data_IF_902379928737
#
_entry.id   IF_902379928737
#
_cell.length_a   1.000
_cell.length_b   1.000
_cell.length_c   1.000
_cell.angle_alpha   90.00
_cell.angle_beta   90.00
_cell.angle_gamma   90.00
#
_symmetry.space_group_name_H-M   'P 1'
#
loop_
_entity.id
_entity.type
_entity.pdbx_description
1 polymer ?
#
# COMPACT_ATOMS: atom_id res chain seq x y z
N UNK A 1 8.18 -21.35 10.71
CA UNK A 1 7.49 -22.18 11.04
C UNK A 1 7.30 -22.77 10.41
N UNK A 2 6.57 -22.68 9.17
CA UNK A 2 5.74 -24.04 8.07
C UNK A 2 7.34 -25.17 7.51
N UNK A 3 8.50 -23.92 6.84
CA UNK A 3 9.38 -24.65 6.48
C UNK A 3 10.16 -25.78 7.41
N UNK A 4 10.33 -25.66 8.62
CA UNK A 4 10.72 -26.61 9.69
C UNK A 4 9.58 -27.58 10.02
N UNK A 5 8.31 -27.65 9.61
CA UNK A 5 7.61 -28.34 10.04
C UNK A 5 7.23 -29.47 8.84
N UNK A 6 7.55 -28.77 7.72
CA UNK A 6 7.87 -29.70 6.42
C UNK A 6 8.89 -30.51 6.19
N UNK A 7 10.36 -29.86 6.73
CA UNK A 7 11.47 -31.13 7.15
C UNK A 7 11.26 -32.05 8.28
N UNK A 8 10.51 -31.60 9.47
CA UNK A 8 10.69 -32.43 10.21
C UNK A 8 9.52 -33.34 10.03
N UNK A 9 8.82 -33.25 8.87
CA UNK A 9 7.59 -34.58 8.07
C UNK A 9 6.24 -34.41 9.25
N UNK A 10 6.15 -32.96 9.37
CA UNK A 10 4.92 -32.91 10.21
C UNK A 10 3.46 -32.23 9.63
N UNK A 11 4.35 -32.10 8.40
CA UNK A 11 3.12 -31.57 7.14
C UNK A 11 3.46 -31.91 5.48
N UNK A 12 3.03 -32.70 4.77
CA UNK A 12 2.90 -32.51 3.50
C UNK A 12 3.54 -31.77 2.64
N UNK A 13 3.26 -30.52 2.83
CA UNK A 13 3.47 -29.23 2.00
C UNK A 13 2.85 -28.13 2.42
N UNK A 14 3.07 -26.71 1.75
CA UNK A 14 2.53 -25.41 2.30
C UNK A 14 2.85 -24.38 1.14
N UNK A 15 1.75 -23.60 1.11
CA UNK A 15 2.16 -22.56 -0.29
C UNK A 15 3.42 -21.85 0.41
N UNK A 16 4.37 -21.00 -0.31
CA UNK A 16 5.64 -20.18 -0.08
C UNK A 16 5.46 -19.12 -1.22
N UNK A 17 6.14 -18.44 -0.94
CA UNK A 17 6.30 -17.02 -1.91
C UNK A 17 7.98 -17.54 -1.77
N UNK A 18 7.84 -16.99 -3.79
CA UNK A 18 9.00 -17.38 -4.08
C UNK A 18 10.65 -16.32 -3.66
N UNK A 19 9.88 -14.86 -3.64
CA UNK A 19 10.62 -13.88 -2.63
C UNK A 19 11.20 -14.08 -1.56
N UNK A 20 10.56 -14.49 -0.39
CA UNK A 20 10.26 -14.95 0.90
C UNK A 20 11.38 -15.98 0.91
N UNK A 21 11.20 -16.99 0.28
CA UNK A 21 11.93 -18.42 0.51
C UNK A 21 13.09 -17.67 -0.29
N UNK A 22 13.90 -17.31 -0.97
CA UNK A 22 14.98 -17.06 -1.50
C UNK A 22 15.80 -15.72 -0.22
N UNK A 23 15.26 -14.94 -0.03
CA UNK A 23 15.37 -13.90 1.53
C UNK A 23 15.88 -14.40 2.95
N UNK A 24 14.60 -15.47 3.16
CA UNK A 24 14.49 -15.41 4.84
C UNK A 24 15.25 -16.87 4.82
N UNK A 25 14.93 -17.42 3.67
CA UNK A 25 15.28 -19.17 4.29
C UNK A 25 17.13 -19.47 4.08
N UNK A 26 16.98 -18.89 2.56
CA UNK A 26 18.51 -19.20 1.78
C UNK A 26 19.16 -17.58 2.09
N UNK A 27 18.63 -16.88 2.31
CA UNK A 27 19.71 -15.64 2.97
C UNK A 27 19.90 -15.02 1.72
N UNK A 28 19.44 -14.68 0.78
CA UNK A 28 19.73 -13.93 -0.20
C UNK A 28 19.72 -12.73 -0.24
N UNK A 29 20.41 -12.00 -0.49
CA UNK A 29 20.47 -10.21 -0.59
C UNK A 29 18.83 -9.76 -1.32
N UNK A 30 18.14 -9.14 -1.45
CA UNK A 30 17.13 -8.95 -1.87
C UNK A 30 17.07 -8.12 -3.43
N UNK A 31 18.41 -7.62 -3.54
CA UNK A 31 18.65 -7.31 -4.95
C UNK A 31 19.40 -8.15 -5.79
N UNK A 32 19.78 -9.50 -5.13
CA UNK A 32 20.43 -10.68 -6.03
C UNK A 32 19.18 -11.44 -6.06
N UNK A 33 18.00 -11.38 -5.76
CA UNK A 33 16.86 -11.85 -6.00
C UNK A 33 16.04 -11.82 -7.47
N UNK A 34 15.91 -12.49 -8.31
CA UNK A 34 15.77 -12.53 -9.64
C UNK A 34 14.33 -11.52 -10.23
N UNK A 35 14.25 -10.31 -10.86
CA UNK A 35 13.09 -9.83 -10.70
C UNK A 35 12.21 -10.80 -11.61
N UNK A 36 12.24 -11.81 -12.62
CA UNK A 36 11.30 -12.83 -13.47
C UNK A 36 11.00 -13.65 -12.67
N UNK A 37 9.85 -13.90 -12.43
CA UNK A 37 9.16 -14.78 -11.82
C UNK A 37 9.09 -16.42 -12.21
N UNK A 38 9.84 -16.70 -13.10
CA UNK A 38 10.35 -17.83 -13.65
C UNK A 38 11.35 -18.57 -13.38
N UNK A 39 12.61 -17.48 -13.90
CA UNK A 39 13.80 -17.35 -12.60
C UNK A 39 13.48 -17.47 -11.66
N UNK A 40 13.24 -16.47 -10.71
CA UNK A 40 13.05 -16.91 -9.19
C UNK A 40 12.68 -18.13 -8.09
N UNK A 41 11.35 -18.77 -9.38
CA UNK A 41 11.08 -19.87 -8.72
C UNK A 41 11.73 -21.11 -9.39
N UNK A 42 12.53 -21.05 -10.31
CA UNK A 42 13.73 -21.83 -10.20
C UNK A 42 14.53 -21.57 -9.84
N UNK A 43 15.44 -20.79 -9.15
CA UNK A 43 16.52 -20.74 -8.57
C UNK A 43 15.68 -21.38 -6.87
N UNK A 44 14.48 -20.55 -6.47
CA UNK A 44 13.95 -21.25 -5.41
C UNK A 44 13.93 -22.61 -5.16
N UNK A 45 13.63 -23.26 -6.09
CA UNK A 45 13.51 -24.76 -6.72
C UNK A 45 15.01 -25.51 -6.15
N UNK A 46 16.04 -25.07 -6.81
CA UNK A 46 17.47 -25.31 -6.90
C UNK A 46 17.65 -25.12 -5.16
N UNK A 47 17.35 -24.20 -4.84
CA UNK A 47 17.92 -24.42 -3.07
C UNK A 47 16.89 -25.28 -2.47
N UNK A 48 15.96 -25.38 -2.58
CA UNK A 48 15.04 -26.09 -1.90
C UNK A 48 15.53 -28.07 -1.67
N UNK A 49 15.59 -28.19 -3.20
CA UNK A 49 16.12 -29.36 -3.61
C UNK A 49 17.69 -29.92 -3.23
N UNK A 50 18.33 -28.82 -2.41
CA UNK A 50 19.22 -29.20 -1.46
C UNK A 50 19.00 -29.89 -0.35
N UNK A 51 18.09 -29.08 0.07
CA UNK A 51 17.23 -29.02 1.49
C UNK A 51 16.54 -30.57 1.52
N UNK A 52 16.55 -31.56 0.96
CA UNK A 52 15.78 -32.48 0.00
C UNK A 52 14.35 -32.30 0.08
N UNK A 53 13.70 -31.54 -0.50
CA UNK A 53 12.69 -30.97 -0.77
C UNK A 53 12.18 -30.29 -2.35
N UNK A 54 11.07 -30.81 -2.78
CA UNK A 54 10.70 -29.57 -3.56
C UNK A 54 9.57 -28.67 -4.22
N UNK A 55 9.70 -27.73 -4.98
CA UNK A 55 8.80 -27.43 -5.33
C UNK A 55 8.13 -27.08 -6.55
N UNK A 56 6.37 -27.18 -6.43
CA UNK A 56 5.79 -27.22 -8.03
C UNK A 56 6.06 -26.31 -8.85
N UNK A 57 5.48 -25.68 -9.69
CA UNK A 57 5.32 -24.68 -10.71
C UNK A 57 4.94 -23.69 -9.96
N UNK A 58 5.10 -22.48 -10.37
CA UNK A 58 4.62 -21.43 -9.26
C UNK A 58 3.30 -21.16 -10.09
N UNK A 59 2.17 -20.83 -9.01
CA UNK A 59 0.96 -20.10 -9.53
C UNK A 59 1.02 -18.96 -10.53
N UNK A 60 0.12 -18.90 -11.24
CA UNK A 60 -0.13 -17.95 -12.50
C UNK A 60 -0.29 -16.66 -12.10
N UNK A 61 -0.65 -16.42 -10.64
CA UNK A 61 -0.34 -14.83 -10.65
C UNK A 61 0.32 -14.86 -9.20
N UNK A 62 0.56 -13.20 -8.97
CA UNK A 62 1.77 -12.62 -8.02
C UNK A 62 0.83 -12.15 -6.95
N UNK A 63 1.42 -11.99 -5.93
CA UNK A 63 1.15 -11.37 -4.73
C UNK A 63 1.99 -10.13 -4.56
N UNK A 64 2.31 -9.02 -5.06
CA UNK A 64 2.73 -7.85 -4.44
C UNK A 64 2.38 -6.56 -3.84
N UNK A 65 2.63 -5.88 -2.87
CA UNK A 65 2.56 -5.02 -2.07
C UNK A 65 2.43 -3.67 -2.96
N UNK A 66 1.52 -3.03 -2.51
CA UNK A 66 1.02 -1.33 -3.11
C UNK A 66 0.52 -0.84 -2.45
N UNK A 67 1.50 0.65 -2.82
CA UNK A 67 0.35 2.23 -2.06
C UNK A 67 -1.33 1.97 -2.08
N UNK A 68 -1.48 2.37 -1.75
CA UNK A 68 -3.23 2.77 -2.15
C UNK A 68 -3.45 4.02 -1.10
N UNK A 69 -4.10 4.86 -1.61
CA UNK A 69 -4.23 6.67 -1.59
C UNK A 69 -6.04 6.76 -2.17
N UNK A 70 -6.74 7.55 -1.53
CA UNK A 70 -7.66 8.14 -1.98
C UNK A 70 -7.80 8.47 -3.27
N UNK A 71 -8.70 8.16 -4.22
CA UNK A 71 -8.61 8.50 -5.16
C UNK A 71 -8.80 10.30 -5.11
N UNK A 72 -9.46 11.05 -4.22
CA UNK A 72 -9.75 12.34 -4.15
C UNK A 72 -8.24 13.06 -3.80
N UNK A 73 -7.09 12.17 -2.45
CA UNK A 73 -5.84 12.57 -2.40
C UNK A 73 -4.83 12.70 -3.41
N UNK A 74 -4.95 11.22 -4.19
CA UNK A 74 -3.95 11.15 -5.52
C UNK A 74 -4.35 12.11 -6.78
N UNK A 75 -5.55 12.88 -6.68
CA UNK A 75 -6.13 13.64 -7.52
C UNK A 75 -5.44 15.21 -7.15
N UNK A 76 -5.62 15.36 -5.97
CA UNK A 76 -5.22 16.35 -5.19
C UNK A 76 -3.96 16.59 -5.36
N UNK A 77 -3.02 15.22 -5.00
CA UNK A 77 -1.18 15.36 -5.31
C UNK A 77 -0.85 15.24 -6.63
N UNK A 78 -1.79 14.98 -7.94
CA UNK A 78 -1.26 14.77 -8.93
C UNK A 78 -0.35 13.65 -9.18
N UNK A 79 -0.85 12.53 -8.24
CA UNK A 79 -0.14 11.10 -8.09
C UNK A 79 -0.40 10.22 -9.06
N UNK A 80 -0.20 9.25 -10.06
CA UNK A 80 -0.70 8.38 -10.61
C UNK A 80 0.64 7.40 -10.15
N UNK A 81 1.90 6.97 -9.76
CA UNK A 81 2.76 6.30 -9.10
C UNK A 81 3.40 6.35 -8.10
N UNK A 82 4.53 5.63 -7.83
CA UNK A 82 5.04 5.30 -6.34
C UNK A 82 6.11 6.99 -6.72
N UNK A 83 6.71 7.02 -7.91
CA UNK A 83 7.59 7.91 -8.07
C UNK A 83 6.99 9.34 -7.74
N UNK A 84 5.55 9.85 -8.27
CA UNK A 84 5.31 10.82 -8.23
C UNK A 84 5.06 11.21 -6.84
N UNK A 85 5.41 10.58 -5.69
CA UNK A 85 5.44 10.62 -4.18
C UNK A 85 6.51 11.44 -3.97
N UNK A 86 7.45 11.53 -4.99
CA UNK A 86 8.76 12.59 -4.32
C UNK A 86 8.45 13.33 -4.00
N UNK A 87 9.01 14.37 -3.18
CA UNK A 87 9.28 15.69 -2.72
C UNK A 87 7.40 16.05 -1.85
N UNK A 88 6.70 14.93 -1.59
CA UNK A 88 5.01 15.18 -1.72
C UNK A 88 4.94 14.47 -0.02
N UNK A 89 5.66 13.17 0.07
CA UNK A 89 5.52 12.10 0.84
C UNK A 89 5.85 12.56 2.55
N UNK A 90 6.35 13.68 2.72
CA UNK A 90 7.09 14.15 3.98
C UNK A 90 5.47 15.03 4.80
N UNK A 91 4.38 15.17 4.15
CA UNK A 91 3.50 15.46 4.66
C UNK A 91 2.18 14.65 4.69
N UNK A 92 2.94 12.95 4.20
CA UNK A 92 1.91 12.23 4.57
C UNK A 92 2.34 11.01 5.68
N UNK A 93 1.12 10.42 5.98
CA UNK A 93 1.08 9.51 6.68
C UNK A 93 1.06 8.01 6.21
N UNK A 94 1.93 6.92 6.54
CA UNK A 94 1.95 5.41 5.67
C UNK A 94 1.72 4.82 6.85
N UNK A 95 0.64 3.98 6.69
CA UNK A 95 -0.17 2.37 7.25
C UNK A 95 0.27 1.82 6.51
N UNK A 96 1.20 1.26 7.81
CA UNK A 96 1.15 -0.99 7.15
C UNK A 96 0.81 -1.66 8.35
N UNK A 97 1.13 -2.99 7.96
CA UNK A 97 1.68 -3.72 9.16
C UNK A 97 2.76 -3.61 9.55
N UNK A 98 2.83 -4.28 10.87
CA UNK A 98 4.00 -3.68 11.97
C UNK A 98 5.48 -4.02 11.46
N UNK A 99 5.38 -5.26 10.64
CA UNK A 99 6.55 -6.03 9.73
C UNK A 99 6.68 -5.10 8.62
N UNK A 100 6.55 -4.13 8.04
CA UNK A 100 6.84 -3.23 7.05
C UNK A 100 7.57 -2.24 7.08
N UNK A 101 7.75 -2.12 8.50
CA UNK A 101 8.82 -1.10 9.19
C UNK A 101 10.63 -1.38 8.52
N UNK A 102 10.18 -2.59 8.59
CA UNK A 102 11.82 -3.17 8.77
C UNK A 102 12.04 -4.17 6.73
N UNK A 103 10.74 -4.26 6.39
CA UNK A 103 10.93 -4.85 5.27
C UNK A 103 11.26 -4.27 3.44
N UNK A 104 12.36 -4.29 3.14
CA UNK A 104 12.50 -4.13 1.69
C UNK A 104 11.21 -3.75 0.84
N UNK A 105 10.27 -4.69 0.86
CA UNK A 105 9.66 -4.59 0.03
C UNK A 105 7.95 -3.91 0.51
N UNK A 106 8.36 -2.82 1.64
CA UNK A 106 7.38 -1.85 2.39
C UNK A 106 8.36 -1.01 2.81
N UNK A 107 8.49 -0.13 3.65
CA UNK A 107 8.71 0.97 4.22
C UNK A 107 10.41 1.21 3.89
N UNK A 108 11.15 0.20 3.47
CA UNK A 108 12.76 0.03 3.54
C UNK A 108 12.91 0.46 2.17
N UNK A 109 11.89 -0.14 0.91
CA UNK A 109 12.30 0.04 -0.12
C UNK A 109 11.36 0.98 -0.98
N UNK A 110 10.54 1.81 -0.24
CA UNK A 110 10.11 2.91 -0.77
C UNK A 110 11.05 4.63 0.36
N UNK A 111 11.97 3.96 1.17
CA UNK A 111 12.95 5.20 1.43
C UNK A 111 14.10 4.69 0.95
N UNK A 112 14.74 3.64 0.25
CA UNK A 112 15.94 3.41 0.07
C UNK A 112 16.07 3.62 -1.67
N UNK A 113 14.63 3.11 -2.26
CA UNK A 113 14.57 3.03 -4.11
C UNK A 113 14.03 4.13 -4.79
N UNK A 114 12.66 5.00 -4.23
CA UNK A 114 12.22 5.83 -4.68
C UNK A 114 12.54 7.24 -3.78
N UNK A 115 13.29 7.03 -2.57
CA UNK A 115 13.53 8.43 -2.08
C UNK A 115 12.41 9.17 -0.97
N UNK A 116 11.49 8.35 -0.72
CA UNK A 116 10.18 8.93 0.19
C UNK A 116 10.90 9.20 1.35
N UNK A 117 10.07 10.03 1.94
CA UNK A 117 10.05 10.48 3.31
C UNK A 117 8.91 11.20 4.02
N UNK A 118 8.15 9.73 4.52
CA UNK A 118 6.92 10.07 5.11
C UNK A 118 6.67 10.63 6.57
N UNK A 119 6.24 11.55 6.60
CA UNK A 119 5.87 12.28 8.07
C UNK A 119 5.72 11.20 9.15
N UNK A 120 5.35 10.40 8.85
CA UNK A 120 5.20 9.33 10.07
C UNK A 120 4.61 8.21 9.34
N UNK A 121 4.90 6.79 10.14
CA UNK A 121 4.82 5.38 9.52
C UNK A 121 4.36 5.05 10.80
N UNK A 122 2.92 4.74 10.61
CA UNK A 122 2.06 4.29 11.82
C UNK A 122 1.42 2.55 11.23
N UNK A 123 1.87 1.73 12.67
CA UNK A 123 1.53 0.25 12.40
C UNK A 123 -0.15 0.13 12.26
N UNK A 124 -0.58 -0.99 11.29
CA UNK A 124 -2.03 -1.25 11.32
C UNK A 124 -2.09 -2.53 11.26
N UNK A 125 -2.96 -2.88 11.73
CA UNK A 125 -3.30 -4.72 11.29
C UNK A 125 -4.40 -4.81 9.82
N UNK A 126 -3.84 -5.98 9.13
CA UNK A 126 -3.97 -5.74 7.65
C UNK A 126 -5.77 -5.27 7.68
N UNK A 127 -6.08 -6.31 8.34
CA UNK A 127 -7.76 -6.27 8.26
C UNK A 127 -8.31 -4.54 8.08
N UNK A 128 -7.63 -3.93 9.17
CA UNK A 128 -8.08 -2.28 9.37
C UNK A 128 -7.34 -1.44 8.18
N UNK A 129 -6.72 -1.50 7.52
CA UNK A 129 -6.25 -1.13 6.39
C UNK A 129 -7.12 -0.35 5.48
N UNK A 130 -8.29 -0.56 5.18
CA UNK A 130 -9.52 0.09 4.60
C UNK A 130 -9.97 1.11 5.54
N UNK A 131 -10.12 1.06 6.86
CA UNK A 131 -11.06 1.16 7.59
C UNK A 131 -10.03 2.59 8.06
N UNK A 132 -8.75 2.40 8.63
CA UNK A 132 -7.99 3.55 8.42
C UNK A 132 -7.96 4.99 7.44
N UNK A 133 -7.94 3.93 5.87
CA UNK A 133 -7.51 5.01 4.72
C UNK A 133 -9.08 6.43 4.61
N UNK A 134 -10.04 5.50 4.98
CA UNK A 134 -11.60 5.89 4.98
C UNK A 134 -11.98 7.20 6.04
N UNK A 135 -10.92 6.86 7.79
CA UNK A 135 -10.96 7.79 8.14
C UNK A 135 -9.86 8.72 7.67
N UNK A 136 -9.11 8.57 7.01
CA UNK A 136 -7.75 9.71 7.05
C UNK A 136 -8.49 11.07 6.70
N UNK A 137 -8.16 12.15 7.69
CA UNK A 137 -8.33 13.24 7.49
C UNK A 137 -8.88 13.71 6.10
N UNK A 138 -9.99 14.11 5.49
CA UNK A 138 -10.02 14.45 4.37
C UNK A 138 -9.35 15.61 3.81
N UNK A 139 -8.49 16.36 3.78
CA UNK A 139 -7.82 17.47 3.27
C UNK A 139 -8.23 17.71 2.33
N UNK A 140 -9.00 18.54 2.27
CA UNK A 140 -9.97 19.67 1.12
C UNK A 140 -11.36 20.10 1.26
N UNK A 141 -11.97 19.65 1.59
CA UNK A 141 -13.04 20.17 2.50
C UNK A 141 -12.75 21.99 2.86
N UNK A 142 -12.29 22.66 2.43
CA UNK A 142 -12.28 24.41 2.72
C UNK A 142 -13.74 24.36 2.49
N UNK A 143 -13.94 24.53 4.26
CA UNK A 143 -15.41 25.41 4.38
C UNK A 143 -15.36 26.92 3.27
N UNK A 144 -16.19 26.56 2.09
CA UNK A 144 -16.12 27.81 1.68
C UNK A 144 -17.20 28.47 2.21
N UNK A 145 -16.60 29.75 2.90
CA UNK A 145 -17.87 30.59 3.37
C UNK A 145 -19.26 30.73 2.35
N UNK A 146 -20.07 30.81 2.07
CA UNK A 146 -21.05 31.52 1.59
C UNK A 146 -20.98 32.89 0.91
N UNK A 147 -20.85 33.00 -0.27
CA UNK A 147 -20.67 34.62 -0.64
C UNK A 147 -21.28 35.71 0.47
N UNK A 148 -20.42 36.57 0.57
CA UNK A 148 -21.20 37.55 1.41
C UNK A 148 -20.76 37.68 3.03
N UNK A 149 -20.77 36.17 3.80
CA UNK A 149 -19.66 36.61 5.06
C UNK A 149 -18.88 37.03 5.51
N UNK A 150 -18.80 38.10 5.97
CA UNK A 150 -17.64 38.84 6.86
C UNK A 150 -16.94 37.92 7.60
N UNK A 151 -15.81 37.67 8.07
CA UNK A 151 -14.83 36.87 8.53
C UNK A 151 -14.84 37.46 10.27
N UNK A 152 -15.66 36.39 10.77
CA UNK A 152 -15.98 36.83 12.49
C UNK A 152 -14.31 36.41 13.08
N UNK A 153 -14.25 37.13 13.57
CA UNK A 153 -13.09 36.83 14.87
C UNK A 153 -13.81 35.72 15.95
N UNK A 154 -13.08 34.60 15.97
CA UNK A 154 -13.19 34.21 17.43
C UNK A 154 -14.50 32.84 17.37
N UNK A 155 -14.66 31.70 16.71
CA UNK A 155 -15.84 31.23 16.69
C UNK A 155 -15.43 29.67 16.33
N UNK A 156 -15.77 28.73 17.31
CA UNK A 156 -15.92 27.41 17.03
C UNK A 156 -17.16 26.89 16.58
N UNK A 157 -17.21 26.12 15.36
CA UNK A 157 -17.62 25.46 15.04
C UNK A 157 -18.18 25.84 13.74
N UNK A 158 -17.52 24.92 12.74
CA UNK A 158 -17.95 24.94 11.03
C UNK A 158 -18.57 23.38 11.23
N UNK A 159 -20.03 24.00 11.04
CA UNK A 159 -20.66 22.43 10.94
C UNK A 159 -20.45 22.22 9.22
N UNK A 160 -19.70 21.00 9.06
CA UNK A 160 -19.53 20.19 7.34
C UNK A 160 -20.75 19.74 7.48
N UNK A 161 -21.73 20.17 6.42
CA UNK A 161 -22.79 19.35 6.19
C UNK A 161 -22.53 18.15 5.48
N UNK A 162 -23.27 17.18 6.02
CA UNK A 162 -23.33 16.22 4.80
C UNK A 162 -23.69 16.25 3.39
N UNK A 163 -23.21 15.84 2.50
CA UNK A 163 -24.21 15.93 1.42
C UNK A 163 -25.22 15.38 1.23
N UNK A 164 -26.24 15.74 1.47
CA UNK A 164 -27.93 14.90 0.79
C UNK A 164 -27.93 14.42 -0.20
N UNK A 165 -28.58 13.13 -0.28
CA UNK A 165 -28.67 12.23 -1.64
C UNK A 165 -28.93 13.39 -2.58
N UNK A 166 -29.64 14.42 -2.60
CA UNK A 166 -30.47 15.72 -3.55
C UNK A 166 -29.14 16.48 -3.94
N UNK A 167 -27.77 16.06 -3.35
CA UNK A 167 -26.86 17.00 -4.19
C UNK A 167 -25.76 16.37 -5.10
N UNK A 168 -25.55 15.02 -4.90
CA UNK A 168 -25.57 13.88 -5.64
C UNK A 168 -25.74 13.94 -7.09
N UNK A 169 -27.13 14.26 -6.98
CA UNK A 169 -28.30 14.06 -8.26
C UNK A 169 -27.61 15.02 -9.88
N UNK A 170 -27.65 16.86 -8.74
CA UNK A 170 -27.13 17.79 -9.14
C UNK A 170 -25.75 17.46 -10.16
N UNK A 171 -24.98 17.06 -9.66
CA UNK A 171 -23.65 16.94 -10.29
C UNK A 171 -23.74 16.16 -11.42
N UNK A 172 -24.22 15.30 -11.69
CA UNK A 172 -24.44 14.19 -12.86
C UNK A 172 -25.07 15.22 -13.96
N UNK A 173 -25.63 16.15 -14.12
CA UNK A 173 -26.89 16.82 -15.04
C UNK A 173 -26.08 18.18 -15.92
N UNK A 174 -24.99 18.51 -14.88
CA UNK A 174 -23.97 19.47 -15.80
C UNK A 174 -22.91 19.28 -16.78
N UNK A 175 -22.51 17.94 -16.49
CA UNK A 175 -21.37 17.19 -17.51
C UNK A 175 -22.51 16.82 -18.99
N UNK A 176 -23.16 16.70 -19.01
CA UNK A 176 -23.78 16.21 -20.71
C UNK A 176 -24.03 17.16 -21.47
N UNK A 177 -24.04 18.46 -21.14
CA UNK A 177 -23.77 20.04 -21.87
C UNK A 177 -22.67 20.69 -22.55
N UNK A 178 -21.50 19.96 -22.12
CA UNK A 178 -20.19 20.60 -22.96
C UNK A 178 -20.04 19.09 -23.69
N UNK A 179 -20.35 18.79 -24.68
CA UNK A 179 -19.74 18.16 -26.13
C UNK A 179 -20.37 18.81 -26.77
#
# INVERSE_FOLDING_TARGET
>A
VALKALQDAEISGYPEYTATALTSFFNKEPNQVPVDAQEAADEAKAEFEKEGLTSFAPAPFADSNAVGLLTTKADELGVEKISDLSGKSQDLTLYGSPECRQRVDCLVGLEDVYGLQFKSFNPVDIGLRYTVLDQAPRYGRRCRPPAGAAPRRGGRGCRCRRPTRRDARRGRTRRSRRG
#
